data_IF_487493445044
#
_entry.id   IF_487493445044
#
_cell.length_a   1.000
_cell.length_b   1.000
_cell.length_c   1.000
_cell.angle_alpha   90.00
_cell.angle_beta   90.00
_cell.angle_gamma   90.00
#
_symmetry.space_group_name_H-M   'P 1'
#
loop_
_entity.id
_entity.type
_entity.pdbx_description
1 polymer ?
#
# COMPACT_ATOMS: atom_id res chain seq x y z
N UNK A 1 -19.70 -1.41 7.06
CA UNK A 1 -18.44 -0.79 6.71
C UNK A 1 -17.07 -0.93 7.47
N UNK A 2 -16.90 -0.97 9.23
CA UNK A 2 -15.84 -1.34 9.53
C UNK A 2 -15.44 -3.13 9.85
N UNK A 3 -16.57 -3.49 9.88
CA UNK A 3 -16.62 -4.91 10.10
C UNK A 3 -15.95 -5.24 8.86
N UNK A 4 -17.32 -4.79 7.43
CA UNK A 4 -16.67 -5.74 6.15
C UNK A 4 -15.27 -5.57 6.05
N UNK A 5 -14.57 -4.27 6.12
CA UNK A 5 -13.06 -3.84 5.77
C UNK A 5 -12.41 -4.92 6.36
N UNK A 6 -12.58 -4.90 7.99
CA UNK A 6 -11.49 -5.48 8.95
C UNK A 6 -11.49 -6.97 8.04
N UNK A 7 -12.72 -7.79 8.03
CA UNK A 7 -12.74 -8.88 7.78
C UNK A 7 -12.68 -9.13 5.90
N UNK A 8 -12.41 -8.11 4.99
CA UNK A 8 -12.07 -8.53 4.27
C UNK A 8 -10.59 -8.71 3.79
N UNK A 9 -9.75 -7.38 4.99
CA UNK A 9 -8.02 -7.82 4.81
C UNK A 9 -7.71 -8.99 5.75
N UNK A 10 -8.62 -8.87 6.53
CA UNK A 10 -7.91 -10.25 7.42
C UNK A 10 -7.94 -11.59 6.77
N UNK A 11 -9.30 -11.74 6.17
CA UNK A 11 -9.00 -12.77 5.41
C UNK A 11 -8.32 -13.27 4.35
N UNK A 12 -7.75 -11.91 3.69
CA UNK A 12 -6.73 -12.34 2.83
C UNK A 12 -5.29 -11.85 3.17
N UNK A 13 -4.81 -12.57 4.60
CA UNK A 13 -3.77 -12.29 5.29
C UNK A 13 -3.44 -11.15 4.95
N UNK A 14 -3.61 -9.82 5.33
CA UNK A 14 -3.63 -8.71 5.89
C UNK A 14 -2.68 -8.60 7.07
N UNK A 15 -1.92 -7.81 7.85
CA UNK A 15 -2.13 -7.40 9.18
C UNK A 15 -3.05 -6.48 9.25
N UNK A 16 -4.56 -6.39 9.89
CA UNK A 16 -5.06 -5.21 10.63
C UNK A 16 -4.79 -5.04 11.57
N UNK A 17 -4.69 -3.44 11.88
CA UNK A 17 -4.89 -3.06 12.95
C UNK A 17 -6.07 -1.56 13.42
N UNK A 18 -6.47 -1.50 14.55
CA UNK A 18 -7.64 -0.49 14.45
C UNK A 18 -7.43 0.01 16.00
N UNK A 19 -7.99 1.02 16.21
CA UNK A 19 -8.01 1.67 17.49
C UNK A 19 -9.57 3.06 17.26
N UNK A 20 -10.23 3.48 18.81
CA UNK A 20 -10.92 3.98 18.96
C UNK A 20 -12.16 3.79 18.30
N UNK A 21 -13.15 4.39 17.56
CA UNK A 21 -14.34 4.21 16.96
C UNK A 21 -14.51 3.13 16.25
N UNK A 22 -13.67 3.27 15.66
CA UNK A 22 -13.72 1.86 14.03
C UNK A 22 -13.38 0.81 14.42
N UNK A 23 -12.45 0.51 16.01
CA UNK A 23 -12.80 -0.51 16.55
C UNK A 23 -13.76 -0.82 17.49
N UNK A 24 -14.45 0.28 18.36
CA UNK A 24 -15.36 -0.59 18.98
C UNK A 24 -16.99 -0.68 17.66
N UNK A 25 -16.86 0.21 16.43
CA UNK A 25 -17.88 0.08 15.45
C UNK A 25 -17.75 -1.69 14.79
N UNK A 26 -16.63 -1.91 14.54
CA UNK A 26 -16.80 -3.45 14.18
C UNK A 26 -16.82 -4.79 15.01
N UNK A 27 -16.57 -4.36 16.28
CA UNK A 27 -17.04 -5.12 17.05
C UNK A 27 -18.65 -5.51 17.68
N UNK A 28 -19.34 -4.54 16.98
CA UNK A 28 -20.83 -4.18 17.17
C UNK A 28 -21.74 -5.72 16.43
N UNK A 29 -21.22 -6.16 15.04
CA UNK A 29 -21.49 -7.04 14.39
C UNK A 29 -20.80 -8.09 14.48
N UNK A 30 -22.23 -9.04 14.35
CA UNK A 30 -21.68 -10.64 14.84
C UNK A 30 -21.88 -11.32 12.91
N UNK A 31 -21.40 -12.06 12.62
CA UNK A 31 -21.64 -13.16 11.41
C UNK A 31 -22.44 -14.14 11.59
N UNK A 32 -22.63 -14.90 10.46
CA UNK A 32 -23.58 -16.25 10.62
C UNK A 32 -23.30 -16.99 11.55
N UNK A 33 -21.94 -17.42 12.00
CA UNK A 33 -21.83 -17.95 12.71
C UNK A 33 -21.95 -17.43 14.55
N UNK A 34 -22.15 -16.01 14.64
CA UNK A 34 -22.43 -15.32 15.78
C UNK A 34 -20.96 -14.87 16.13
N UNK A 35 -20.07 -14.83 15.53
CA UNK A 35 -18.41 -14.33 16.15
C UNK A 35 -18.82 -12.56 14.99
N UNK A 36 -18.46 -12.18 16.49
CA UNK A 36 -17.14 -10.60 15.98
C UNK A 36 -15.99 -10.84 15.48
N UNK A 37 -15.71 -9.83 14.44
CA UNK A 37 -14.30 -9.84 14.10
C UNK A 37 -13.16 -10.01 14.83
N UNK A 38 -13.88 -9.99 16.11
CA UNK A 38 -12.08 -10.18 17.36
C UNK A 38 -12.34 -11.57 17.40
N UNK A 39 -13.52 -12.23 17.67
CA UNK A 39 -13.69 -13.82 17.63
C UNK A 39 -12.87 -14.66 16.95
N UNK A 40 -13.67 -14.31 15.53
CA UNK A 40 -12.49 -14.51 14.04
C UNK A 40 -11.04 -14.64 13.67
N UNK A 41 -11.12 -13.80 14.30
CA UNK A 41 -9.70 -13.46 13.79
C UNK A 41 -8.47 -13.46 15.03
N UNK A 42 -7.11 -13.91 15.14
CA UNK A 42 -6.38 -13.88 15.89
C UNK A 42 -5.79 -12.21 16.17
N UNK A 43 -5.08 -11.95 17.31
CA UNK A 43 -4.98 -10.64 17.74
C UNK A 43 -3.57 -10.07 17.49
N UNK A 44 -2.72 -11.10 16.93
CA UNK A 44 -1.05 -11.13 17.06
C UNK A 44 -1.27 -9.96 15.62
N UNK A 45 0.34 -9.12 15.78
CA UNK A 45 0.63 -8.41 15.05
C UNK A 45 1.17 -9.35 13.44
N UNK A 46 0.29 -9.88 12.81
CA UNK A 46 0.65 -11.25 11.62
C UNK A 46 -0.62 -11.03 10.74
N UNK A 47 0.29 -11.57 9.45
CA UNK A 47 -1.25 -11.94 8.45
C UNK A 47 -2.02 -12.47 9.36
N UNK A 48 -3.10 -12.29 8.94
CA UNK A 48 -4.71 -12.73 9.59
C UNK A 48 -5.05 -12.05 10.53
N UNK A 49 -4.43 -11.29 10.98
CA UNK A 49 -5.32 -10.77 12.31
C UNK A 49 -5.37 -10.05 12.38
N UNK A 50 -6.93 -9.32 13.16
CA UNK A 50 -7.07 -7.83 13.57
C UNK A 50 -6.74 -7.65 15.46
N UNK A 51 -5.95 -6.70 15.55
CA UNK A 51 -5.64 -6.43 16.30
C UNK A 51 -6.34 -4.58 16.80
N UNK A 52 -6.87 -4.62 17.86
CA UNK A 52 -7.52 -3.46 18.60
C UNK A 52 -6.16 -2.58 19.48
N UNK A 53 -5.46 -1.83 19.07
CA UNK A 53 -4.39 -1.13 20.12
C UNK A 53 -4.72 0.12 20.89
N UNK A 54 -6.28 0.18 20.90
CA UNK A 54 -6.97 1.08 21.82
C UNK A 54 -7.50 1.55 21.55
N UNK A 55 -7.03 3.51 22.14
CA UNK A 55 -7.93 4.39 22.27
C UNK A 55 -7.19 5.00 20.80
N UNK A 56 -8.02 6.26 20.46
CA UNK A 56 -7.15 7.59 19.40
C UNK A 56 -5.88 7.58 19.58
N UNK A 57 -5.25 7.80 21.01
CA UNK A 57 -3.90 8.21 21.30
C UNK A 57 -3.07 6.98 20.57
N UNK A 58 -3.54 5.83 20.58
CA UNK A 58 -2.93 4.27 20.47
C UNK A 58 -2.63 4.67 19.10
N UNK A 59 -3.02 5.66 17.99
CA UNK A 59 -2.44 5.49 16.48
C UNK A 59 -1.22 5.92 16.62
N UNK A 60 -0.58 6.41 17.78
CA UNK A 60 0.74 6.70 17.83
C UNK A 60 1.97 5.36 17.87
N UNK A 61 0.97 3.83 17.97
CA UNK A 61 1.70 2.51 17.90
C UNK A 61 1.51 2.35 16.46
N UNK A 62 0.29 2.32 15.75
CA UNK A 62 0.67 2.05 14.44
C UNK A 62 1.67 2.71 13.21
N UNK A 63 2.25 4.38 13.87
CA UNK A 63 3.00 5.08 13.56
C UNK A 63 4.19 4.36 13.80
N UNK A 64 4.34 3.79 15.11
CA UNK A 64 5.42 3.80 15.81
C UNK A 64 5.78 1.96 14.94
N UNK A 65 5.24 1.16 14.96
CA UNK A 65 5.29 -0.18 14.07
C UNK A 65 5.82 0.14 12.96
N UNK A 66 5.58 0.77 11.58
CA UNK A 66 6.36 1.19 10.63
C UNK A 66 7.99 1.62 10.79
N UNK A 67 7.77 3.13 11.94
CA UNK A 67 9.32 3.33 12.25
C UNK A 67 9.94 1.98 12.22
N UNK A 68 9.66 1.36 13.74
CA UNK A 68 9.92 -0.14 14.21
C UNK A 68 10.15 -1.12 13.05
N UNK A 69 9.80 -0.96 11.71
CA UNK A 69 10.29 -2.07 10.70
C UNK A 69 11.97 -1.19 10.14
N UNK A 70 11.93 0.20 9.83
CA UNK A 70 12.69 0.39 9.41
C UNK A 70 14.27 0.60 10.53
N UNK A 71 13.88 0.62 11.91
CA UNK A 71 15.06 0.39 12.73
C UNK A 71 15.20 -1.30 12.81
N UNK A 72 14.39 -2.12 13.22
CA UNK A 72 14.44 -3.76 13.55
C UNK A 72 15.15 -4.09 12.21
N UNK A 73 14.44 -4.14 11.29
CA UNK A 73 14.63 -4.87 9.93
C UNK A 73 15.84 -4.25 9.14
N UNK A 74 15.85 -2.85 9.04
CA UNK A 74 17.07 -1.92 8.37
C UNK A 74 17.79 -1.57 8.99
N UNK A 75 18.07 -1.80 10.08
CA UNK A 75 18.89 -1.22 11.30
C UNK A 75 18.99 0.29 10.95
N UNK A 76 17.78 1.16 10.89
CA UNK A 76 18.04 2.79 10.45
C UNK A 76 18.01 3.40 11.60
N UNK A 77 19.18 4.44 11.45
CA UNK A 77 19.05 5.47 12.73
C UNK A 77 17.74 5.91 12.73
N UNK A 78 16.71 6.19 14.04
CA UNK A 78 15.69 7.05 14.17
C UNK A 78 15.80 8.09 15.00
N UNK A 79 17.25 8.53 15.44
CA UNK A 79 17.36 9.57 16.30
C UNK A 79 17.40 10.94 15.33
N UNK A 80 16.49 11.57 15.51
CA UNK A 80 16.45 13.24 14.84
C UNK A 80 16.62 12.86 13.26
N UNK A 81 16.17 11.75 12.82
CA UNK A 81 16.23 11.42 11.55
C UNK A 81 14.91 10.94 10.54
N UNK A 82 14.00 11.52 10.64
CA UNK A 82 12.67 11.55 10.40
C UNK A 82 12.78 11.02 8.80
N UNK A 83 13.11 12.05 7.77
CA UNK A 83 12.89 12.17 6.71
C UNK A 83 13.49 10.71 5.76
N UNK A 84 14.77 10.01 6.34
CA UNK A 84 15.46 8.94 5.80
C UNK A 84 13.99 7.64 6.72
N UNK A 85 13.74 7.92 7.90
CA UNK A 85 12.82 7.15 8.00
C UNK A 85 11.30 7.10 7.33
N UNK A 86 11.04 7.87 6.90
CA UNK A 86 9.59 7.82 6.00
C UNK A 86 9.96 8.21 4.44
N UNK A 87 11.29 8.20 3.80
CA UNK A 87 11.78 7.18 2.61
C UNK A 87 11.40 6.06 2.77
N UNK A 88 12.45 5.60 3.64
CA UNK A 88 12.17 4.06 3.66
C UNK A 88 11.02 3.34 3.87
N UNK A 89 9.70 4.20 4.68
CA UNK A 89 8.72 3.59 4.75
C UNK A 89 7.66 3.87 3.67
N UNK A 90 8.00 4.99 2.21
CA UNK A 90 7.28 5.02 1.21
C UNK A 90 7.61 4.12 0.10
N UNK A 91 8.80 3.91 0.58
CA UNK A 91 9.53 2.96 -0.82
C UNK A 91 9.42 1.53 -0.55
N UNK A 92 9.02 0.87 0.63
CA UNK A 92 9.40 -0.60 0.90
C UNK A 92 8.30 -0.64 2.05
N UNK A 93 7.77 -0.08 2.87
CA UNK A 93 6.58 -0.57 3.47
C UNK A 93 5.04 -0.20 3.45
N UNK A 94 4.78 -1.53 2.45
CA UNK A 94 3.23 -1.70 1.97
C UNK A 94 2.26 -1.31 3.26
N UNK A 95 1.51 -0.35 3.36
CA UNK A 95 0.77 0.05 4.39
C UNK A 95 -0.23 0.94 3.48
N UNK A 96 -1.75 1.23 4.34
CA UNK A 96 -3.02 1.83 3.76
C UNK A 96 -3.68 2.43 5.13
N UNK A 97 -3.75 3.23 5.71
CA UNK A 97 -4.83 3.80 6.81
C UNK A 97 -6.10 4.11 5.83
N UNK A 98 -7.61 3.73 6.92
CA UNK A 98 -8.64 4.01 6.60
C UNK A 98 -9.37 4.78 7.94
N UNK A 99 -9.86 6.07 7.89
CA UNK A 99 -10.38 7.00 8.66
C UNK A 99 -11.60 7.30 7.60
N UNK A 100 -12.55 6.32 7.78
CA UNK A 100 -14.14 5.82 7.16
C UNK A 100 -15.27 6.93 7.76
N UNK A 101 -15.23 7.14 8.92
CA UNK A 101 -15.86 8.28 9.42
C UNK A 101 -15.02 9.47 10.36
N UNK A 102 -14.19 9.80 9.50
CA UNK A 102 -13.58 11.14 9.88
C UNK A 102 -13.89 12.38 9.91
N UNK A 103 -14.27 12.81 11.12
CA UNK A 103 -14.98 14.38 11.63
C UNK A 103 -14.34 14.73 12.17
N UNK A 104 -13.45 14.75 13.15
CA UNK A 104 -12.44 15.61 14.21
C UNK A 104 -11.22 15.99 13.75
N UNK A 105 -11.14 17.35 14.18
CA UNK A 105 -9.53 18.02 13.35
C UNK A 105 -8.31 16.56 13.91
N UNK A 106 -8.48 16.32 14.98
CA UNK A 106 -7.67 14.76 15.71
C UNK A 106 -7.53 14.10 14.37
N UNK A 107 -8.43 13.39 14.00
CA UNK A 107 -8.60 12.45 12.64
C UNK A 107 -7.78 13.12 11.60
N UNK A 108 -7.74 14.53 11.00
CA UNK A 108 -7.38 15.40 10.31
C UNK A 108 -5.72 15.14 10.50
N UNK A 109 -5.46 15.39 12.12
CA UNK A 109 -4.10 15.55 12.13
C UNK A 109 -3.06 14.14 12.50
N UNK A 110 -3.96 12.96 12.77
CA UNK A 110 -3.84 11.67 12.74
C UNK A 110 -2.89 10.90 11.42
N UNK A 111 -3.99 11.16 9.98
CA UNK A 111 -3.64 10.97 8.77
C UNK A 111 -2.51 11.96 8.36
N UNK A 112 -2.68 13.18 8.39
CA UNK A 112 -1.67 13.99 8.63
C UNK A 112 0.30 12.99 9.15
N UNK A 113 -0.36 12.82 10.28
CA UNK A 113 0.96 12.46 10.86
C UNK A 113 1.67 10.97 10.02
N UNK A 114 0.60 10.15 9.67
CA UNK A 114 0.52 8.86 9.05
C UNK A 114 1.07 9.22 7.50
N UNK A 115 0.56 10.17 6.91
CA UNK A 115 1.07 10.58 5.77
C UNK A 115 2.61 11.07 5.63
N UNK A 116 3.13 12.06 6.65
CA UNK A 116 4.38 12.16 7.23
C UNK A 116 5.43 10.94 6.92
N UNK A 117 5.03 10.01 6.65
CA UNK A 117 5.75 8.96 7.20
C UNK A 117 5.94 8.34 5.82
N UNK A 118 5.02 8.53 4.57
CA UNK A 118 5.23 8.15 3.32
C UNK A 118 3.84 6.89 3.64
N UNK A 119 3.04 7.23 4.52
CA UNK A 119 1.91 5.72 4.68
C UNK A 119 0.81 6.62 4.27
N UNK A 120 -0.08 6.53 2.75
CA UNK A 120 -1.35 6.68 2.42
C UNK A 120 -2.45 6.38 3.34
N UNK A 121 -3.86 7.19 3.30
CA UNK A 121 -4.60 6.95 3.82
C UNK A 121 -6.08 7.28 2.99
N UNK A 122 -6.62 6.40 3.03
CA UNK A 122 -7.89 6.38 2.52
C UNK A 122 -9.15 7.33 3.76
N UNK A 123 -9.93 8.40 3.43
CA UNK A 123 -11.39 8.46 4.44
C UNK A 123 -12.38 8.75 3.41
N UNK A 124 -13.70 8.18 4.23
CA UNK A 124 -14.67 8.24 3.48
C UNK A 124 -15.40 9.62 3.03
N UNK A 125 -16.22 10.12 2.16
CA UNK A 125 -16.97 10.65 1.44
C UNK A 125 -16.87 12.00 2.31
N UNK A 126 -17.03 12.68 4.01
CA UNK A 126 -16.73 13.22 4.55
C UNK A 126 -15.92 14.36 5.10
N UNK A 127 -14.60 13.23 4.86
CA UNK A 127 -13.84 13.47 4.90
C UNK A 127 -12.68 14.60 3.92
N UNK A 128 -13.74 14.93 2.77
CA UNK A 128 -13.81 15.52 1.97
C UNK A 128 -13.99 17.09 2.50
N UNK A 129 -14.45 17.11 3.32
CA UNK A 129 -14.65 18.57 3.99
C UNK A 129 -13.55 19.22 4.84
N UNK A 130 -12.20 18.29 5.06
CA UNK A 130 -10.79 18.25 5.44
C UNK A 130 -10.05 19.86 4.61
N UNK A 131 -10.70 19.87 3.38
CA UNK A 131 -10.24 20.99 2.07
C UNK A 131 -9.27 20.60 1.61
N UNK A 132 -8.36 19.64 1.74
CA UNK A 132 -7.17 19.37 0.97
C UNK A 132 -7.23 17.73 1.30
N UNK A 133 -6.21 17.45 0.22
CA UNK A 133 -6.11 15.34 -0.61
C UNK A 133 -4.53 16.09 -1.27
N UNK A 134 -3.73 14.73 -0.99
CA UNK A 134 -2.59 14.30 -1.66
C UNK A 134 -2.92 13.69 -2.74
N UNK A 135 -3.24 14.17 -3.96
CA UNK A 135 -3.05 13.29 -4.82
C UNK A 135 -2.29 13.04 -5.69
N UNK A 136 -1.40 11.58 -6.23
CA UNK A 136 -0.92 11.81 -7.51
C UNK A 136 -1.35 12.23 -8.74
N UNK A 137 -0.10 12.30 -9.37
CA UNK A 137 -0.86 12.58 -11.11
C UNK A 137 -0.16 11.59 -11.80
N UNK A 138 -0.84 10.33 -11.98
CA UNK A 138 -0.08 9.19 -12.58
C UNK A 138 0.17 9.24 -14.24
N UNK A 139 -0.58 10.36 -14.59
CA UNK A 139 -0.40 10.71 -16.22
C UNK A 139 1.08 11.48 -16.45
N UNK A 140 1.48 11.96 -15.12
CA UNK A 140 2.89 13.09 -15.81
C UNK A 140 3.98 12.26 -14.88
N UNK A 141 5.32 11.18 -15.54
CA UNK A 141 6.08 10.99 -15.91
C UNK A 141 7.35 11.20 -14.88
N UNK A 142 7.09 12.79 -14.53
CA UNK A 142 8.13 13.36 -13.85
C UNK A 142 8.04 13.40 -12.57
N UNK A 143 6.63 13.09 -12.31
CA UNK A 143 6.06 12.89 -10.74
C UNK A 143 6.75 11.98 -9.90
N UNK A 144 6.75 10.81 -11.01
CA UNK A 144 7.50 9.08 -10.61
C UNK A 144 8.67 8.88 -10.62
N UNK A 145 9.87 9.71 -10.50
CA UNK A 145 11.21 9.89 -10.03
C UNK A 145 11.99 9.48 -8.93
N UNK A 146 12.20 8.55 -8.70
CA UNK A 146 13.43 8.14 -7.64
C UNK A 146 14.84 8.15 -7.58
N UNK A 147 15.85 8.51 -6.95
CA UNK A 147 17.32 7.53 -7.00
C UNK A 147 17.28 6.45 -6.70
N UNK A 148 18.17 5.82 -7.49
CA UNK A 148 18.77 4.68 -7.11
C UNK A 148 20.16 5.05 -6.19
N UNK A 149 19.91 4.55 -4.38
CA UNK A 149 20.94 5.00 -3.86
C UNK A 149 22.27 4.64 -3.89
N UNK A 150 22.33 3.61 -5.16
CA UNK A 150 23.41 2.70 -5.61
C UNK A 150 24.62 3.16 -6.68
N UNK A 151 24.30 3.94 -7.39
CA UNK A 151 23.91 4.83 -8.23
C UNK A 151 23.35 6.14 -8.80
N UNK A 152 23.40 6.59 -7.91
CA UNK A 152 22.78 8.31 -7.83
C UNK A 152 21.61 8.33 -8.92
N UNK A 153 21.46 7.74 -9.93
CA UNK A 153 20.73 7.90 -11.55
C UNK A 153 19.21 7.51 -10.71
N UNK A 154 18.81 9.04 -11.50
CA UNK A 154 17.13 9.11 -11.29
C UNK A 154 16.30 8.15 -12.49
N UNK A 155 15.47 7.26 -11.58
CA UNK A 155 14.90 5.73 -12.24
C UNK A 155 13.74 6.39 -11.72
N UNK A 156 12.90 6.29 -13.37
CA UNK A 156 11.07 5.83 -13.11
C UNK A 156 10.74 4.67 -12.32
N UNK A 157 9.96 5.41 -11.76
CA UNK A 157 8.82 4.44 -10.89
C UNK A 157 7.37 3.78 -11.14
N UNK A 158 6.47 2.93 -10.62
CA UNK A 158 5.26 3.07 -10.52
C UNK A 158 4.72 4.20 -9.88
N UNK A 159 3.34 4.43 -9.69
CA UNK A 159 2.46 5.20 -9.16
C UNK A 159 2.23 4.21 -7.90
N UNK A 160 2.91 3.87 -6.81
CA UNK A 160 3.27 3.32 -5.85
C UNK A 160 4.14 3.76 -4.70
N UNK A 161 2.55 4.24 -3.66
CA UNK A 161 1.73 4.86 -3.59
C UNK A 161 0.92 5.85 -4.68
N UNK A 162 0.14 5.66 -5.15
CA UNK A 162 -0.85 6.78 -5.84
C UNK A 162 -0.50 8.10 -5.30
N UNK A 163 -1.58 8.09 -4.20
CA UNK A 163 -2.01 9.14 -3.31
C UNK A 163 -1.60 9.02 -2.02
N UNK A 164 -1.22 10.12 -1.21
CA UNK A 164 -1.43 10.07 0.13
C UNK A 164 -2.63 10.64 1.39
N UNK A 165 -3.56 11.25 0.70
CA UNK A 165 -4.97 11.06 1.46
C UNK A 165 -6.06 11.35 0.39
N UNK A 166 -6.98 10.83 0.02
CA UNK A 166 -7.44 10.14 -1.17
C UNK A 166 -9.20 10.15 0.03
N UNK A 167 -9.82 10.40 -0.86
CA UNK A 167 -11.53 10.28 -0.17
C UNK A 167 -11.94 9.71 -1.37
N UNK A 168 -12.72 7.93 -0.69
CA UNK A 168 -13.81 7.22 -1.29
C UNK A 168 -15.37 7.19 -1.13
N UNK A 169 -15.97 7.26 -1.87
CA UNK A 169 -17.26 7.54 -1.76
C UNK A 169 -17.89 6.42 -0.85
N UNK A 170 -17.57 5.02 -1.55
CA UNK A 170 -18.64 4.01 -0.96
C UNK A 170 -17.11 2.74 -0.78
N UNK A 171 -17.79 1.80 0.17
CA UNK A 171 -16.85 0.79 1.09
C UNK A 171 -15.90 0.34 -0.16
N UNK A 172 -17.18 -0.30 -1.40
CA UNK A 172 -16.92 -1.24 -2.06
C UNK A 172 -15.89 -0.55 -3.01
N UNK A 173 -15.66 0.87 -2.74
CA UNK A 173 -14.36 1.59 -3.51
C UNK A 173 -13.23 1.58 -2.84
N UNK A 174 -13.62 1.99 -1.42
CA UNK A 174 -12.06 1.94 -0.83
C UNK A 174 -11.39 1.04 -0.69
N UNK A 175 -12.43 0.04 -0.59
CA UNK A 175 -11.40 -1.83 -0.47
C UNK A 175 -9.89 -1.96 -1.78
N UNK A 176 -10.24 -1.93 -2.37
CA UNK A 176 -9.56 -2.03 -3.60
C UNK A 176 -8.40 -1.27 -3.65
N UNK A 177 -8.93 -0.16 -3.54
CA UNK A 177 -8.32 1.48 -3.32
C UNK A 177 -6.77 1.34 -2.69
N UNK A 178 -7.55 0.55 -1.10
CA UNK A 178 -6.71 0.68 -0.20
C UNK A 178 -5.45 -0.70 -0.44
N UNK A 179 -5.47 -1.70 -1.39
CA UNK A 179 -4.90 -2.78 -1.30
C UNK A 179 -3.77 -2.34 -2.60
N UNK A 180 -4.48 -1.25 -3.59
CA UNK A 180 -3.74 -0.36 -4.53
C UNK A 180 -2.63 0.25 -3.51
N UNK A 181 -3.10 1.06 -2.91
CA UNK A 181 -2.29 1.90 -2.33
C UNK A 181 -1.12 1.34 -1.49
N UNK A 182 -0.73 -0.47 -1.23
CA UNK A 182 -0.38 -1.07 -0.26
C UNK A 182 0.94 -0.96 -1.32
N UNK A 183 1.02 -0.79 -2.77
CA UNK A 183 1.91 -1.25 -3.51
C UNK A 183 3.20 -0.20 -3.82
N UNK A 184 4.61 -0.84 -3.39
CA UNK A 184 5.60 0.05 -3.34
C UNK A 184 6.88 -0.31 -3.90
N UNK A 185 7.29 0.41 -4.53
CA UNK A 185 8.39 0.40 -5.34
C UNK A 185 9.32 -0.49 -4.96
N UNK A 186 9.85 -1.25 -3.96
CA UNK A 186 10.60 -2.37 -3.58
C UNK A 186 10.21 -3.30 -3.07
N UNK A 187 9.00 -3.47 -3.68
CA UNK A 187 8.13 -5.01 -3.31
C UNK A 187 8.98 -6.43 -4.43
N UNK A 188 9.49 -7.62 -3.67
CA UNK A 188 9.60 -8.70 -4.03
C UNK A 188 9.00 -9.17 -4.69
N UNK A 189 9.45 -9.74 -6.19
CA UNK A 189 8.50 -10.26 -7.37
C UNK A 189 7.49 -10.80 -6.09
N UNK A 190 7.18 -11.95 -5.20
CA UNK A 190 6.64 -13.04 -4.65
C UNK A 190 5.63 -12.04 -4.28
N UNK A 191 6.13 -10.59 -3.49
CA UNK A 191 4.88 -9.63 -2.81
C UNK A 191 4.25 -8.27 -3.56
N UNK A 192 4.85 -8.29 -4.71
CA UNK A 192 4.11 -8.04 -5.78
C UNK A 192 2.73 -8.46 -6.58
N UNK A 193 3.17 -10.21 -6.83
CA UNK A 193 2.28 -10.92 -7.39
C UNK A 193 0.96 -11.10 -6.46
N UNK A 194 1.28 -11.46 -5.14
CA UNK A 194 0.40 -11.33 -4.28
C UNK A 194 -0.73 -10.20 -4.02
N UNK A 195 -0.22 -8.67 -3.95
CA UNK A 195 -0.79 -7.49 -4.19
C UNK A 195 -1.53 -7.30 -5.16
N UNK A 196 -0.85 -7.54 -6.69
CA UNK A 196 -1.49 -7.91 -7.99
C UNK A 196 -2.93 -8.75 -7.80
N UNK A 197 -2.91 -9.54 -6.86
CA UNK A 197 -3.91 -10.97 -6.81
C UNK A 197 -4.88 -10.40 -6.32
N UNK A 198 -4.97 -9.53 -5.14
CA UNK A 198 -5.37 -8.96 -3.78
C UNK A 198 -6.41 -8.36 -4.79
N UNK A 199 -5.21 -6.85 -5.56
CA UNK A 199 -5.77 -5.91 -6.02
C UNK A 199 -7.12 -5.83 -7.41
N UNK A 200 -6.54 -7.13 -7.97
CA UNK A 200 -7.36 -7.27 -9.57
C UNK A 200 -8.60 -7.90 -8.46
N UNK A 201 -8.74 -9.07 -7.96
CA UNK A 201 -9.56 -9.63 -7.32
C UNK A 201 -10.38 -9.12 -6.29
N UNK A 202 -9.98 -8.01 -5.59
CA UNK A 202 -10.96 -6.95 -4.66
C UNK A 202 -11.66 -5.87 -5.62
N UNK A 203 -11.15 -5.74 -6.95
CA UNK A 203 -11.88 -4.64 -7.96
C UNK A 203 -12.52 -5.19 -8.61
N UNK A 204 -12.67 -6.66 -8.77
CA UNK A 204 -13.27 -7.63 -9.89
C UNK A 204 -14.50 -7.92 -8.80
N UNK A 205 -14.74 -8.26 -7.44
CA UNK A 205 -15.45 -8.58 -6.51
C UNK A 205 -16.37 -7.02 -6.19
N UNK A 206 -15.46 -6.06 -5.68
CA UNK A 206 -16.28 -4.98 -5.48
C UNK A 206 -16.86 -4.00 -6.85
N UNK A 207 -16.18 -4.08 -7.78
CA UNK A 207 -16.06 -2.93 -8.68
C UNK A 207 -16.67 -3.62 -9.80
N UNK A 208 -16.70 -4.38 -9.98
CA UNK A 208 -17.31 -5.46 -10.95
C UNK A 208 -16.29 -5.27 -12.35
N UNK A 209 -14.98 -4.79 -12.30
CA UNK A 209 -14.58 -4.69 -13.45
C UNK A 209 -12.76 -4.58 -13.37
N UNK A 210 -11.78 -4.98 -14.30
CA UNK A 210 -10.75 -5.20 -14.21
C UNK A 210 -10.21 -3.48 -14.03
N UNK A 211 -9.30 -3.73 -12.99
CA UNK A 211 -8.62 -2.31 -12.63
C UNK A 211 -7.82 -1.40 -13.87
N UNK A 212 -7.93 0.13 -14.13
CA UNK A 212 -7.47 -0.03 -15.72
C UNK A 212 -6.10 0.15 -15.46
N UNK A 213 -5.52 0.52 -14.71
CA UNK A 213 -3.91 0.69 -14.33
C UNK A 213 -3.26 -0.27 -13.92
N UNK A 214 -3.69 -1.47 -13.63
CA UNK A 214 -2.92 -2.97 -13.05
C UNK A 214 -1.90 -2.97 -13.61
N UNK A 215 -1.39 -2.61 -15.14
CA UNK A 215 -0.41 -3.10 -15.82
C UNK A 215 0.60 -1.94 -15.44
N UNK A 216 0.68 -1.22 -14.71
CA UNK A 216 1.60 -0.52 -14.25
C UNK A 216 2.49 -0.92 -13.50
N UNK A 217 1.91 -2.12 -12.69
CA UNK A 217 2.51 -2.63 -11.10
C UNK A 217 3.73 -3.76 -11.84
N UNK A 218 3.55 -4.06 -12.92
CA UNK A 218 3.98 -5.55 -13.53
C UNK A 218 5.34 -4.89 -14.30
N UNK A 219 6.66 -5.95 -13.63
CA UNK A 219 8.03 -5.55 -14.11
C UNK A 219 8.21 -6.30 -14.89
N UNK A 220 7.74 -7.39 -14.71
CA UNK A 220 7.97 -8.97 -15.61
C UNK A 220 6.71 -9.74 -14.83
N UNK A 221 7.14 -11.19 -15.70
CA UNK A 221 5.75 -11.90 -15.99
C UNK A 221 6.25 -12.75 -14.45
N UNK A 222 6.51 -12.79 -13.57
CA UNK A 222 6.99 -13.22 -12.46
C UNK A 222 6.27 -12.20 -10.92
N UNK A 223 5.76 -11.04 -11.65
CA UNK A 223 5.23 -10.27 -10.79
C UNK A 223 3.58 -10.06 -10.98
N UNK A 224 3.06 -11.37 -12.42
CA UNK A 224 1.77 -11.77 -12.64
C UNK A 224 1.21 -12.72 -11.59
N UNK A 225 -0.01 -12.46 -11.13
CA UNK A 225 -0.82 -13.76 -10.56
C UNK A 225 -0.73 -15.00 -11.21
N UNK A 226 0.00 -16.27 -10.37
CA UNK A 226 -0.10 -16.91 -10.76
C UNK A 226 -0.98 -17.87 -11.95
N UNK A 227 -2.10 -17.82 -11.13
CA UNK A 227 -3.58 -18.97 -11.17
C UNK A 227 -4.02 -17.85 -12.61
N UNK A 228 -3.96 -16.77 -13.23
CA UNK A 228 -4.17 -15.89 -14.28
C UNK A 228 -3.14 -15.35 -15.40
N UNK A 229 -2.26 -15.98 -14.96
CA UNK A 229 -0.76 -15.70 -15.69
C UNK A 229 -0.84 -15.30 -17.36
N UNK A 230 -1.86 -16.56 -17.85
CA UNK A 230 -1.72 -16.25 -18.84
C UNK A 230 -2.92 -15.65 -19.82
N UNK A 231 -3.82 -15.52 -19.64
CA UNK A 231 -4.66 -14.22 -19.52
C UNK A 231 -4.34 -12.89 -19.13
N UNK A 232 -3.41 -12.85 -18.55
CA UNK A 232 -3.31 -11.10 -17.98
C UNK A 232 -1.69 -11.13 -19.18
N UNK A 233 -1.10 -11.93 -19.19
CA UNK A 233 0.23 -11.95 -20.41
C UNK A 233 -0.58 -11.44 -21.74
N UNK A 234 -1.82 -12.19 -22.48
CA UNK A 234 -2.50 -11.79 -23.38
C UNK A 234 -3.45 -10.54 -23.49
N UNK A 235 -3.62 -10.48 -22.35
CA UNK A 235 -4.13 -8.95 -22.47
C UNK A 235 -2.96 -7.72 -22.08
N UNK A 236 -1.90 -8.01 -21.60
CA UNK A 236 -0.78 -7.06 -22.35
C UNK A 236 -0.37 -6.52 -23.34
N UNK A 237 -0.31 -8.11 -24.41
CA UNK A 237 0.21 -8.03 -25.91
C UNK A 237 -1.57 -7.16 -26.43
N UNK A 238 -2.58 -7.52 -25.99
CA UNK A 238 -3.78 -7.29 -26.58
C UNK A 238 -4.55 -6.00 -26.48
N UNK A 239 -4.39 -5.34 -25.14
CA UNK A 239 -4.57 -4.16 -24.95
C UNK A 239 -3.91 -2.58 -24.93
N UNK A 240 -2.03 -3.16 -24.22
CA UNK A 240 -1.27 -2.79 -23.87
C UNK A 240 0.41 -3.03 -24.76
N UNK A 241 0.28 -3.54 -26.04
CA UNK A 241 0.82 -4.03 -26.93
C UNK A 241 2.57 -4.09 -26.57
N UNK A 242 2.30 -4.73 -25.33
CA UNK A 242 3.40 -5.33 -24.97
C UNK A 242 4.45 -6.80 -25.39
N UNK A 243 5.60 -6.99 -25.34
CA UNK A 243 6.01 -8.21 -26.40
C UNK A 243 6.06 -9.35 -25.80
N UNK A 244 5.49 -10.60 -25.87
CA UNK A 244 5.59 -11.39 -24.77
C UNK A 244 6.19 -12.78 -26.22
N UNK A 245 7.19 -13.22 -25.16
CA UNK A 245 7.94 -14.50 -25.97
C UNK A 245 6.75 -15.64 -25.36
N UNK A 246 5.78 -16.09 -25.84
CA UNK A 246 4.85 -17.37 -25.78
C UNK A 246 5.43 -18.38 -25.31
N UNK A 247 6.34 -18.77 -26.40
CA UNK A 247 6.94 -19.84 -25.87
C UNK A 247 7.81 -20.30 -24.31
N UNK A 248 8.22 -19.25 -23.86
CA UNK A 248 8.92 -18.53 -23.02
C UNK A 248 7.97 -18.27 -21.39
N UNK A 249 6.62 -17.64 -22.08
CA UNK A 249 5.61 -16.85 -21.56
C UNK A 249 6.49 -15.64 -20.98
N UNK A 250 7.14 -15.01 -21.10
CA UNK A 250 8.44 -13.81 -20.63
C UNK A 250 8.01 -12.74 -21.30
N UNK A 251 7.68 -11.85 -20.54
CA UNK A 251 8.08 -9.88 -20.73
C UNK A 251 9.12 -9.83 -21.72
N UNK A 252 9.13 -9.09 -22.69
CA UNK A 252 9.99 -8.93 -23.59
C UNK A 252 10.31 -7.31 -23.34
N UNK A 253 9.52 -6.85 -23.89
CA UNK A 253 9.33 -5.14 -23.78
C UNK A 253 7.45 -4.43 -23.13
N UNK A 254 7.66 -3.57 -22.62
CA UNK A 254 6.34 -2.89 -22.14
C UNK A 254 6.35 -2.44 -20.45
N UNK A 255 7.21 -2.86 -19.81
CA UNK A 255 6.88 -2.62 -18.36
C UNK A 255 7.45 -1.12 -18.10
N UNK A 256 7.52 -0.46 -17.45
CA UNK A 256 8.22 1.06 -17.16
C UNK A 256 9.23 0.83 -16.77
N UNK A 257 9.46 -0.24 -15.80
CA UNK A 257 11.43 -0.62 -15.45
C UNK A 257 11.25 -2.53 -15.11
N UNK A 258 12.54 -3.05 -15.53
CA UNK A 258 12.56 -4.26 -15.45
C UNK A 258 12.59 -4.59 -13.81
N UNK A 259 12.19 -5.51 -13.16
CA UNK A 259 13.31 -6.16 -11.68
C UNK A 259 14.24 -6.13 -12.03
N UNK A 260 14.76 -4.85 -10.33
CA UNK A 260 16.36 -5.09 -9.93
C UNK A 260 16.14 -5.72 -8.65
N UNK A 261 16.68 -6.51 -8.41
CA UNK A 261 16.92 -6.89 -6.35
C UNK A 261 17.73 -6.18 -6.07
N UNK A 262 18.74 -6.06 -6.50
CA UNK A 262 19.62 -4.89 -6.02
C UNK A 262 18.88 -2.93 -5.61
N UNK A 263 18.22 -2.78 -5.79
CA UNK A 263 17.13 -1.39 -6.61
C UNK A 263 17.02 -1.05 -5.10
N UNK A 264 17.73 0.27 -5.19
CA UNK A 264 17.55 1.29 -4.00
C UNK A 264 16.93 2.14 -3.98
N UNK A 265 15.56 2.36 -3.80
CA UNK A 265 14.84 3.48 -4.32
C UNK A 265 15.01 4.60 -3.00
N UNK A 266 15.17 5.77 -3.44
CA UNK A 266 14.96 7.32 -2.48
C UNK A 266 14.90 8.41 -3.08
N UNK A 267 13.69 8.98 -2.74
CA UNK A 267 13.45 10.85 -2.30
C UNK A 267 14.66 11.53 -2.16
N UNK A 268 15.39 11.22 -1.13
CA UNK A 268 16.80 11.74 -0.51
C UNK A 268 17.90 11.70 -0.99
N UNK A 269 17.77 13.01 -1.59
CA UNK A 269 19.47 13.22 -2.32
C UNK A 269 20.59 12.42 -1.76
N UNK A 270 20.62 13.52 -0.63
CA UNK A 270 21.66 13.03 0.77
C UNK A 270 22.17 11.06 0.88
N UNK A 271 21.18 10.91 1.01
CA UNK A 271 21.63 9.24 0.69
C UNK A 271 22.35 8.77 0.20
N UNK A 272 22.44 9.21 -0.98
CA UNK A 272 23.84 8.65 -1.88
C UNK A 272 24.25 9.26 -2.31
N UNK A 273 24.60 10.72 -1.48
CA UNK A 273 25.72 11.70 -1.48
C UNK A 273 26.62 11.56 -0.23
N UNK A 274 25.88 11.28 0.94
CA UNK A 274 26.66 11.42 1.83
C UNK A 274 26.81 10.29 2.98
N UNK A 275 25.32 9.30 2.26
CA UNK A 275 25.55 8.22 2.77
C UNK A 275 23.91 8.06 3.92
N UNK A 276 24.03 6.75 4.32
CA UNK A 276 23.16 6.35 5.91
C UNK A 276 23.31 7.22 6.97
N UNK A 277 22.80 7.83 7.98
CA UNK A 277 23.13 8.37 9.18
C UNK A 277 23.39 6.99 9.87
N UNK A 278 24.64 6.75 10.72
CA UNK A 278 25.45 6.33 11.52
C UNK A 278 25.17 6.72 12.83
N UNK A 279 24.65 5.81 13.61
CA UNK A 279 24.63 6.17 14.98
C UNK A 279 23.05 6.04 15.35
#
# INVERSE_FOLDING_TARGET
>A
DAYTVMNEFASRNFIVVTTGCMAMDAGLYKDEEGLTVYEKYPDNFDGGCVANLGSCVANAHIHGAAIKVARIFAKRNIRANFEEIADYILNRVGACGLAWGAYSQKAASIATGVNRLGIPVVVGPHGSKYRRAFLGRPYNDEDWMVYDVRTGQRVRIEPAPQDLLVAAETIEEAIPLMAKLCFRPNDTTQGRSIKLTHYIDLSLKYLKRMPDDWHLFVRTEADLPLAKKEALLKELEDKFGWKIDWEKKKILEGPIRSYYAGFNPTNVERLFREGFMTL
#
